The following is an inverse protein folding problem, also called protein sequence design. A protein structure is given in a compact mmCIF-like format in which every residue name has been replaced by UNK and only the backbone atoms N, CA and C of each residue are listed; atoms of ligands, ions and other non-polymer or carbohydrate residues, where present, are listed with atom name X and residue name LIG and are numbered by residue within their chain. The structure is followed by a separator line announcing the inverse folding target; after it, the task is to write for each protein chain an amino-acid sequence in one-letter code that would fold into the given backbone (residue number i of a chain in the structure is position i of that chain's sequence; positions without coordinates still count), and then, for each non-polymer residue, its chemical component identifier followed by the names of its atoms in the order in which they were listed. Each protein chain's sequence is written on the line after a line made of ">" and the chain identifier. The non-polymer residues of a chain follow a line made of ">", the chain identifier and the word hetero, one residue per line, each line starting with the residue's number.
data_IF_060771054060
#
_entry.id   IF_060771054060
#
_cell.length_a   1.000
_cell.length_b   1.000
_cell.length_c   1.000
_cell.angle_alpha   90.00
_cell.angle_beta   90.00
_cell.angle_gamma   90.00
#
_symmetry.space_group_name_H-M   'P 1'
#
loop_
_entity.id
_entity.type
_entity.pdbx_description
1 polymer ?
#
# COMPACT_ATOMS: atom_id res chain seq x y z
N UNK A 1 -17.10 4.76 3.04
CA UNK A 1 -15.80 5.40 3.30
C UNK A 1 -14.95 5.56 4.27
N UNK A 2 -15.03 5.87 5.59
CA UNK A 2 -13.85 5.41 6.13
C UNK A 2 -13.64 4.12 6.38
N UNK A 3 -15.12 3.55 6.49
CA UNK A 3 -15.32 1.95 6.97
C UNK A 3 -15.11 0.80 5.88
N UNK A 4 -14.62 1.63 4.39
CA UNK A 4 -14.07 0.86 2.95
C UNK A 4 -12.62 1.61 3.36
N UNK A 5 -11.80 2.68 3.28
CA UNK A 5 -10.65 2.54 4.01
C UNK A 5 -10.02 1.34 4.51
N UNK A 6 -10.68 1.70 5.78
CA UNK A 6 -10.27 0.79 6.83
C UNK A 6 -10.50 -0.99 6.06
N UNK A 7 -11.61 -1.40 5.61
CA UNK A 7 -11.28 -2.67 5.03
C UNK A 7 -10.67 -2.95 4.14
N UNK A 8 -10.17 -2.00 3.26
CA UNK A 8 -9.01 -1.95 2.49
C UNK A 8 -7.86 -2.33 3.27
N UNK A 9 -7.36 -1.80 4.29
CA UNK A 9 -6.46 -1.91 4.72
C UNK A 9 -6.62 -3.47 5.29
N UNK A 10 -7.52 -3.98 5.98
CA UNK A 10 -7.52 -5.18 6.46
C UNK A 10 -7.48 -6.57 5.52
N UNK A 11 -8.23 -6.28 4.33
CA UNK A 11 -7.68 -6.54 2.98
C UNK A 11 -6.42 -7.01 2.75
N UNK A 12 -5.39 -6.12 2.71
CA UNK A 12 -4.17 -5.95 2.17
C UNK A 12 -3.21 -6.34 3.18
N UNK A 13 -3.52 -6.21 4.52
CA UNK A 13 -2.99 -7.11 5.27
C UNK A 13 -3.20 -8.61 5.07
N UNK A 14 -4.09 -8.69 5.14
CA UNK A 14 -4.72 -10.71 4.71
C UNK A 14 -3.96 -10.85 3.49
N UNK A 15 -3.81 -10.32 2.79
CA UNK A 15 -3.69 -10.30 1.27
C UNK A 15 -1.30 -10.86 1.64
N UNK A 16 -1.13 -9.74 2.28
CA UNK A 16 0.46 -9.69 2.50
C UNK A 16 0.90 -10.83 3.27
N UNK A 17 -0.05 -11.03 4.24
CA UNK A 17 0.21 -12.36 5.14
C UNK A 17 -0.18 -13.43 4.92
N UNK A 18 -1.11 -13.78 3.98
CA UNK A 18 -1.11 -15.06 3.13
C UNK A 18 0.18 -15.20 1.98
N UNK A 19 0.84 -14.10 1.63
CA UNK A 19 1.51 -14.09 0.34
C UNK A 19 3.11 -14.71 1.07
N UNK A 20 3.05 -13.76 2.48
CA UNK A 20 4.23 -14.24 3.16
C UNK A 20 4.47 -15.82 3.61
N UNK A 21 2.98 -16.12 4.27
CA UNK A 21 3.08 -17.58 4.46
C UNK A 21 3.29 -18.92 3.59
N UNK A 22 3.05 -18.41 2.34
CA UNK A 22 3.16 -19.21 1.18
C UNK A 22 4.48 -19.28 0.60
N UNK A 23 5.07 -17.78 0.84
CA UNK A 23 6.49 -18.12 -0.01
C UNK A 23 7.76 -18.83 1.45
N UNK A 24 7.44 -19.03 2.52
CA UNK A 24 8.18 -19.62 3.46
C UNK A 24 7.75 -21.52 2.95
N UNK A 25 6.56 -21.75 2.49
CA UNK A 25 7.02 -22.96 2.35
C UNK A 25 6.47 -23.51 0.66
N UNK A 26 7.08 -22.33 -0.41
CA UNK A 26 6.87 -22.57 -1.99
C UNK A 26 8.41 -22.60 -1.80
N UNK A 27 8.90 -23.50 -3.36
CA UNK A 27 9.66 -23.68 -4.23
C UNK A 27 9.31 -22.49 -5.50
N UNK A 28 10.62 -22.91 -5.98
CA UNK A 28 11.05 -22.48 -7.47
C UNK A 28 9.71 -22.83 -8.37
N UNK A 29 9.16 -23.90 -8.25
CA UNK A 29 8.29 -24.68 -8.99
C UNK A 29 6.50 -24.02 -8.53
N UNK A 30 6.58 -23.24 -7.74
CA UNK A 30 5.01 -22.88 -7.20
C UNK A 30 5.47 -21.56 -7.85
N UNK A 31 6.35 -20.80 -8.79
CA UNK A 31 6.12 -19.49 -9.41
C UNK A 31 4.73 -18.96 -10.27
N UNK A 32 4.14 -19.92 -10.52
CA UNK A 32 2.55 -19.98 -10.92
C UNK A 32 1.66 -18.94 -10.00
N UNK A 33 1.78 -19.93 -8.74
CA UNK A 33 0.96 -19.26 -7.96
C UNK A 33 1.55 -17.88 -6.57
N UNK A 34 2.60 -18.07 -6.51
CA UNK A 34 3.24 -16.50 -6.33
C UNK A 34 3.19 -15.75 -7.14
N UNK A 35 3.09 -15.51 -8.82
CA UNK A 35 2.12 -14.74 -9.97
C UNK A 35 0.92 -14.32 -9.87
N UNK A 36 0.24 -15.80 -9.30
CA UNK A 36 -1.51 -15.08 -8.95
C UNK A 36 -1.69 -14.35 -8.05
N UNK A 37 -0.99 -14.54 -6.65
CA UNK A 37 -0.85 -13.71 -5.20
C UNK A 37 -0.30 -12.09 -5.73
N UNK A 38 0.92 -12.10 -6.57
CA UNK A 38 1.07 -10.80 -7.45
C UNK A 38 0.32 -10.08 -8.05
N UNK A 39 -0.72 -10.58 -8.46
CA UNK A 39 -2.08 -10.11 -9.47
C UNK A 39 -2.66 -9.53 -8.24
N UNK A 40 -3.18 -10.62 -7.52
CA UNK A 40 -4.48 -10.20 -6.72
C UNK A 40 -3.51 -9.15 -5.52
N UNK A 41 -2.50 -9.31 -5.57
CA UNK A 41 -2.21 -7.87 -4.17
C UNK A 41 -2.21 -6.37 -4.93
N UNK A 42 -1.81 -6.87 -6.53
CA UNK A 42 -1.55 -5.53 -7.40
C UNK A 42 -3.09 -4.99 -7.19
N UNK A 43 -4.01 -5.87 -7.54
CA UNK A 43 -5.48 -5.37 -7.89
C UNK A 43 -5.99 -4.80 -6.37
N UNK A 44 -5.72 -5.05 -5.34
CA UNK A 44 -6.55 -4.69 -4.03
C UNK A 44 -5.62 -3.05 -3.87
N UNK A 45 -4.48 -3.06 -3.80
CA UNK A 45 -3.58 -2.13 -3.79
C UNK A 45 -3.91 -0.83 -4.92
N UNK A 46 -4.38 -1.26 -6.06
CA UNK A 46 -4.78 -0.26 -6.86
C UNK A 46 -6.01 0.11 -6.57
N UNK A 47 -7.49 -0.53 -6.16
CA UNK A 47 -8.54 -0.20 -5.69
C UNK A 47 -8.39 0.74 -4.59
N UNK A 48 -7.67 0.37 -3.28
CA UNK A 48 -7.61 0.62 -1.95
C UNK A 48 -6.80 2.53 -2.57
N UNK A 49 -5.91 2.15 -3.71
CA UNK A 49 -5.53 3.91 -3.74
C UNK A 49 -6.23 4.56 -4.54
N UNK A 50 -6.85 4.14 -5.46
CA UNK A 50 -8.36 4.87 -6.06
C UNK A 50 -9.44 5.30 -5.04
N UNK A 51 -9.53 4.64 -4.25
CA UNK A 51 -10.57 5.35 -3.06
C UNK A 51 -9.69 6.20 -2.35
N UNK A 52 -8.70 6.06 -1.80
CA UNK A 52 -7.58 6.95 -1.21
C UNK A 52 -7.51 8.21 -1.60
N UNK A 53 -7.47 8.34 -3.21
CA UNK A 53 -6.81 9.58 -3.92
C UNK A 53 -8.01 10.08 -4.16
N UNK A 54 -9.43 9.37 -4.66
CA UNK A 54 -10.71 10.17 -4.07
C UNK A 54 -10.70 10.99 -3.19
N UNK A 55 -10.60 10.36 -2.16
CA UNK A 55 -11.03 11.34 -0.82
C UNK A 55 -10.01 12.19 -0.47
N UNK A 56 -8.57 12.07 -1.12
CA UNK A 56 -7.73 13.21 -0.93
C UNK A 56 -7.93 14.07 -1.67
N UNK A 57 -8.37 14.03 -2.98
CA UNK A 57 -8.73 15.30 -3.85
C UNK A 57 -9.85 15.98 -3.65
N UNK A 58 -11.27 14.89 -3.03
CA UNK A 58 -11.92 16.24 -2.48
C UNK A 58 -11.98 16.49 -1.19
N UNK A 59 -10.64 16.17 -0.37
CA UNK A 59 -10.16 16.78 0.85
C UNK A 59 -9.48 18.32 0.71
N UNK A 60 -9.19 18.04 -0.76
CA UNK A 60 -8.14 19.25 -0.90
C UNK A 60 -8.80 20.58 -1.69
N UNK A 61 -10.36 19.93 -1.92
CA UNK A 61 -11.03 21.07 -2.30
C UNK A 61 -11.42 21.81 -1.55
N UNK A 62 -11.38 21.65 -0.39
CA UNK A 62 -12.06 22.43 1.32
C UNK A 62 -11.00 22.96 1.33
N UNK A 63 -11.43 24.40 2.70
CA UNK A 63 -10.27 25.11 3.16
C UNK A 63 -10.14 24.36 4.40
N UNK A 64 -8.58 23.58 4.03
CA UNK A 64 -8.01 22.89 5.22
C UNK A 64 -6.81 24.18 5.76
N UNK A 65 -7.16 23.44 7.57
CA UNK A 65 -5.86 24.02 7.88
C UNK A 65 -4.58 23.54 7.58
N UNK A 66 -3.73 24.74 7.95
CA UNK A 66 -2.04 24.06 7.76
C UNK A 66 -1.73 22.91 8.15
N UNK A 67 -1.78 22.64 9.23
CA UNK A 67 -1.71 21.32 9.80
C UNK A 67 -2.30 20.47 9.03
N UNK A 68 -3.25 20.18 8.71
CA UNK A 68 -3.85 19.35 7.64
C UNK A 68 -3.85 19.11 6.14
N UNK A 69 -3.24 20.09 5.69
CA UNK A 69 -2.60 20.38 4.29
C UNK A 69 -1.46 19.82 4.31
N UNK A 70 -0.61 19.94 5.41
CA UNK A 70 0.60 19.09 5.62
C UNK A 70 0.69 18.03 5.49
N UNK A 71 -0.15 17.08 6.15
CA UNK A 71 -0.56 16.00 6.56
C UNK A 71 -0.35 15.07 4.88
N UNK A 72 -1.55 16.07 4.79
CA UNK A 72 -2.54 15.47 2.50
C UNK A 72 -1.14 15.74 1.98
N UNK A 73 0.01 16.55 1.85
CA UNK A 73 1.54 16.83 1.18
C UNK A 73 2.29 15.69 1.31
N UNK A 74 2.42 15.40 2.99
CA UNK A 74 3.03 14.23 3.32
C UNK A 74 3.02 12.87 2.74
N UNK A 75 1.24 12.80 2.68
CA UNK A 75 0.28 11.46 2.16
C UNK A 75 1.05 11.49 0.66
N UNK A 76 1.09 12.21 0.23
CA UNK A 76 1.16 12.21 -1.56
C UNK A 76 2.40 11.99 -1.72
N UNK A 77 3.56 13.00 -1.19
CA UNK A 77 5.13 12.14 -1.30
C UNK A 77 5.23 10.57 -0.87
N UNK A 78 4.31 10.26 0.11
CA UNK A 78 4.62 8.92 0.62
C UNK A 78 4.44 8.05 -0.36
N UNK A 79 3.00 8.17 -1.23
CA UNK A 79 2.79 7.36 -1.97
C UNK A 79 3.45 7.14 -3.14
N UNK A 80 3.92 8.23 -3.58
CA UNK A 80 4.97 8.49 -4.88
C UNK A 80 6.02 7.56 -4.83
N UNK A 81 6.90 7.95 -3.63
CA UNK A 81 8.17 7.16 -3.14
C UNK A 81 7.40 5.27 -2.89
N UNK A 82 6.56 4.87 -2.08
CA UNK A 82 5.94 3.36 -2.44
C UNK A 82 5.74 2.94 -4.21
N UNK A 83 5.44 3.80 -4.74
CA UNK A 83 4.84 3.41 -6.38
C UNK A 83 6.14 3.06 -7.04
N UNK A 84 7.34 3.68 -6.89
CA UNK A 84 8.66 3.89 -7.57
C UNK A 84 9.24 2.50 -6.77
N UNK A 85 9.52 2.58 -5.26
CA UNK A 85 10.06 1.55 -4.74
C UNK A 85 9.24 -0.07 -5.57
N UNK A 86 7.96 0.38 -5.58
CA UNK A 86 7.30 -1.25 -6.15
C UNK A 86 7.64 -1.29 -7.70
N UNK A 87 7.72 0.03 -8.08
CA UNK A 87 8.08 -0.28 -10.04
C UNK A 87 9.04 -0.66 -10.05
N UNK A 88 10.52 -0.51 -9.24
CA UNK A 88 11.81 -0.74 -9.08
C UNK A 88 11.81 -2.56 -9.04
N UNK A 89 11.30 -2.80 -8.15
CA UNK A 89 10.85 -4.29 -7.19
C UNK A 89 10.17 -4.69 -8.54
N UNK A 90 9.16 -4.60 -9.50
CA UNK A 90 8.51 -5.53 -10.32
C UNK A 90 9.78 -5.60 -11.46
N UNK A 91 10.51 -4.84 -11.63
CA UNK A 91 11.64 -4.14 -13.00
C UNK A 91 12.50 -5.39 -12.42
N UNK A 92 13.19 -5.32 -11.72
CA UNK A 92 14.44 -6.35 -11.24
C UNK A 92 13.38 -8.00 -10.91
N UNK A 93 13.38 -7.66 -10.20
CA UNK A 93 12.27 -9.24 -9.94
C UNK A 93 11.63 -9.92 -10.70
N UNK A 94 12.20 -10.32 -12.01
CA UNK A 94 11.51 -11.35 -13.39
C UNK A 94 11.44 -12.18 -12.80
N UNK A 95 10.82 -13.56 -13.77
CA UNK A 95 10.74 -15.20 -13.17
C UNK A 95 11.96 -15.43 -13.29
N UNK A 96 12.80 -15.39 -13.47
CA UNK A 96 14.42 -16.05 -13.72
C UNK A 96 14.96 -15.01 -12.79
N UNK A 97 14.97 -13.89 -12.19
CA UNK A 97 15.77 -13.27 -11.28
C UNK A 97 15.31 -14.60 -9.70
N UNK A 98 13.90 -14.07 -9.44
CA UNK A 98 13.25 -15.01 -8.67
C UNK A 98 13.66 -16.56 -8.58
N UNK A 99 13.51 -17.19 -9.89
CA UNK A 99 13.99 -18.63 -10.06
C UNK A 99 15.45 -18.99 -9.72
N UNK A 100 16.84 -17.69 -9.63
CA UNK A 100 17.93 -17.91 -9.40
C UNK A 100 18.15 -17.85 -7.79
N UNK A 101 16.97 -16.39 -7.54
CA UNK A 101 17.39 -15.78 -6.02
C UNK A 101 16.00 -16.12 -5.44
N UNK A 102 15.68 -16.89 -4.87
CA UNK A 102 14.39 -17.26 -3.86
C UNK A 102 14.69 -16.66 -3.24
N UNK A 103 15.44 -16.72 -1.70
CA UNK A 103 15.42 -16.45 -0.89
C UNK A 103 15.74 -14.63 -0.68
N UNK A 104 16.40 -13.89 -1.89
CA UNK A 104 16.14 -12.70 -1.34
C UNK A 104 15.06 -12.03 -2.40
N UNK A 105 14.48 -12.82 -3.16
CA UNK A 105 13.45 -12.54 -4.07
C UNK A 105 12.30 -11.98 -2.28
N UNK A 106 11.81 -13.40 -1.48
CA UNK A 106 11.24 -13.36 -0.62
C UNK A 106 11.81 -12.23 0.65
N UNK A 107 12.76 -11.66 0.46
CA UNK A 107 13.30 -10.53 1.69
C UNK A 107 13.19 -9.19 1.03
N UNK A 108 13.52 -8.74 -0.26
CA UNK A 108 12.25 -8.02 -0.85
C UNK A 108 11.27 -7.68 -1.05
N UNK A 109 10.36 -8.55 -0.78
CA UNK A 109 8.89 -8.69 -0.93
C UNK A 109 8.47 -8.24 0.53
N UNK A 110 8.88 -8.77 1.91
CA UNK A 110 8.94 -8.81 3.01
C UNK A 110 9.42 -7.10 3.25
N UNK A 111 10.61 -6.38 2.78
CA UNK A 111 10.95 -5.24 3.05
C UNK A 111 9.66 -4.29 2.19
N UNK A 112 9.21 -4.62 1.52
CA UNK A 112 7.72 -3.70 0.61
C UNK A 112 7.03 -3.98 1.63
N UNK A 113 6.56 -5.27 2.12
CA UNK A 113 5.26 -5.24 3.11
C UNK A 113 5.52 -4.45 4.05
N UNK A 114 6.72 -4.47 5.16
CA UNK A 114 6.44 -3.59 6.07
C UNK A 114 6.34 -2.52 5.65
N UNK A 115 6.85 -1.43 4.65
CA UNK A 115 7.04 -0.01 4.53
C UNK A 115 5.46 0.33 3.96
N UNK A 116 4.53 -0.90 3.70
CA UNK A 116 3.35 -0.51 3.51
C UNK A 116 2.43 -0.77 4.54
N UNK A 117 2.72 -1.29 5.65
CA UNK A 117 1.78 -1.65 6.91
C UNK A 117 2.56 0.03 7.82
N UNK A 118 3.44 -0.07 7.47
CA UNK A 118 4.21 1.38 8.29
C UNK A 118 2.93 2.33 7.55
N UNK A 119 2.95 2.65 6.62
CA UNK A 119 2.20 2.96 5.74
C UNK A 119 0.77 3.46 5.81
N UNK A 120 0.14 2.18 5.71
CA UNK A 120 -1.24 2.40 6.69
C UNK A 120 -1.64 2.62 7.86
N UNK A 121 -0.75 2.11 8.95
CA UNK A 121 -1.05 2.96 10.51
C UNK A 121 -0.50 4.24 10.49
N UNK A 122 0.05 4.79 9.54
CA UNK A 122 0.25 6.09 9.66
C UNK A 122 -0.94 6.84 9.24
N UNK A 123 -1.39 6.34 7.98
CA UNK A 123 -2.98 6.89 7.42
C UNK A 123 -3.85 6.65 8.31
N UNK A 124 -4.20 5.52 9.45
CA UNK A 124 -4.98 5.27 10.33
C UNK A 124 -5.16 6.62 10.97
N UNK A 125 -3.35 6.90 11.80
CA UNK A 125 -3.25 7.93 12.88
C UNK A 125 -3.48 8.84 12.16
N UNK A 126 -3.12 9.96 11.35
CA UNK A 126 -3.07 10.98 10.87
C UNK A 126 -3.96 10.95 9.93
N UNK A 127 -4.20 10.44 8.74
CA UNK A 127 -5.23 10.84 7.53
C UNK A 127 -6.54 10.37 7.77
N UNK A 128 -6.88 9.56 8.21
CA UNK A 128 -8.11 8.93 8.21
C UNK A 128 -9.22 9.67 8.85
N UNK A 129 -8.26 10.41 10.53
CA UNK A 129 -8.94 11.51 11.00
C UNK A 129 -9.31 13.02 10.45
N UNK A 130 -8.56 12.87 8.79
CA UNK A 130 -9.11 14.03 8.49
C UNK A 130 -10.89 13.99 7.36
N UNK A 131 -10.46 12.57 7.50
CA UNK A 131 -12.51 12.81 6.97
C UNK A 131 -13.38 12.35 7.38
N UNK A 132 -12.95 12.34 8.49
CA UNK A 132 -14.20 11.97 9.65
C UNK A 132 -14.40 12.67 11.02
N UNK A 133 -13.22 13.96 11.27
CA UNK A 133 -13.14 14.66 12.32
C UNK A 133 -13.59 16.39 11.82
N UNK A 134 -13.69 17.21 12.16
CA UNK A 134 -13.42 19.06 11.90
C UNK A 134 -11.75 18.99 11.01
N UNK A 135 -11.79 18.48 10.01
CA UNK A 135 -10.50 18.78 9.19
C UNK A 135 -10.78 20.45 8.47
N UNK A 136 -11.86 21.47 8.75
CA UNK A 136 -12.19 22.47 8.24
C UNK A 136 -11.63 23.61 8.89
N UNK A 137 -11.11 24.88 8.17
CA UNK A 137 -10.94 26.05 8.65
C UNK A 137 -12.63 26.81 9.02
N UNK A 138 -12.60 27.03 10.57
CA UNK A 138 -13.70 28.75 10.59
C UNK A 138 -13.86 29.32 9.52
N UNK A 139 -14.54 29.54 8.98
CA UNK A 139 -14.63 30.94 7.90
C UNK A 139 -14.90 32.18 8.60
#
# INVERSE_FOLDING_TARGET
>A
MHMELTQGHNDLRVAMRDFAYIMQAANADDLPEVARRRIRFSQLFREHMGQEDAMVTALRRRSLTPQADSIVRDHGRAVVALFLRYSDHIKYWTPAQIGQDWPGYRDAVLVLQNALYDRMEWEEQHLHPLFTGPSLRAA
#
